data_IF_097059467930
#
_entry.id   IF_097059467930
#
_cell.length_a   1.000
_cell.length_b   1.000
_cell.length_c   1.000
_cell.angle_alpha   90.00
_cell.angle_beta   90.00
_cell.angle_gamma   90.00
#
_symmetry.space_group_name_H-M   'P 1'
#
loop_
_entity.id
_entity.type
_entity.pdbx_description
1 polymer ?
#
# COMPACT_ATOMS: atom_id res chain seq x y z
N UNK A 1 -2.70 -15.95 9.27
CA UNK A 1 -1.52 -14.86 8.77
C UNK A 1 -1.21 -14.29 10.12
N UNK A 2 0.09 -13.72 10.05
CA UNK A 2 0.46 -13.25 11.20
C UNK A 2 0.16 -12.14 10.76
N UNK A 3 -0.06 -11.24 12.53
CA UNK A 3 -0.66 -10.15 12.88
C UNK A 3 0.11 -8.97 12.56
N UNK A 4 1.53 -9.49 13.06
CA UNK A 4 2.68 -8.54 13.75
C UNK A 4 3.05 -8.27 12.02
N UNK A 5 2.51 -8.62 10.73
CA UNK A 5 2.94 -8.17 9.32
C UNK A 5 2.32 -7.09 8.84
N UNK A 6 0.68 -7.13 9.42
CA UNK A 6 -0.36 -6.31 9.14
C UNK A 6 -0.32 -4.93 9.54
N UNK A 7 0.02 -5.35 10.89
CA UNK A 7 0.50 -3.78 11.88
C UNK A 7 1.58 -3.28 11.52
N UNK A 8 2.56 -3.60 10.59
CA UNK A 8 3.60 -2.98 10.18
C UNK A 8 3.24 -2.31 8.69
N UNK A 9 2.07 -2.35 8.22
CA UNK A 9 1.38 -1.83 6.98
C UNK A 9 1.02 -0.97 6.43
N UNK A 10 1.14 0.32 8.01
CA UNK A 10 0.57 1.83 8.60
C UNK A 10 1.74 2.47 9.49
N UNK A 11 2.76 3.42 9.01
CA UNK A 11 3.42 3.88 9.91
C UNK A 11 2.56 4.96 10.67
N UNK A 12 2.43 5.37 11.83
CA UNK A 12 1.51 5.67 12.69
C UNK A 12 2.18 7.03 12.86
N UNK A 13 3.67 7.35 12.33
CA UNK A 13 4.50 8.64 12.68
C UNK A 13 5.12 8.99 11.40
N UNK A 14 4.46 10.06 11.36
CA UNK A 14 5.01 10.79 10.36
C UNK A 14 6.61 11.03 10.12
N UNK A 15 7.07 10.58 8.87
CA UNK A 15 9.24 10.34 9.00
C UNK A 15 9.59 12.08 8.81
N UNK A 16 8.82 12.85 8.49
CA UNK A 16 9.31 13.96 8.16
C UNK A 16 10.36 14.42 7.06
N UNK A 17 10.45 13.22 6.07
CA UNK A 17 11.78 13.34 5.27
C UNK A 17 10.73 13.99 3.94
N UNK A 18 11.41 14.39 2.95
CA UNK A 18 11.07 14.67 1.34
C UNK A 18 10.32 14.01 0.64
N UNK A 19 9.29 13.59 0.12
CA UNK A 19 9.51 12.39 -0.76
C UNK A 19 8.67 11.02 -0.15
N UNK A 20 8.84 11.03 1.12
CA UNK A 20 8.20 9.95 1.97
C UNK A 20 6.70 9.94 1.94
N UNK A 21 5.95 8.94 1.57
CA UNK A 21 4.34 9.16 1.41
C UNK A 21 3.93 9.25 2.93
N UNK A 22 3.40 9.99 3.86
CA UNK A 22 3.37 10.17 5.02
C UNK A 22 2.91 9.36 5.93
N UNK A 23 2.24 8.07 5.54
CA UNK A 23 1.83 7.26 6.26
C UNK A 23 1.75 5.83 5.93
N UNK A 24 2.74 5.42 5.00
CA UNK A 24 2.93 4.15 4.17
C UNK A 24 4.38 3.42 5.06
N UNK A 25 4.15 2.10 4.82
CA UNK A 25 5.20 1.25 5.75
C UNK A 25 6.44 1.25 3.87
N UNK A 26 7.71 0.77 3.89
CA UNK A 26 8.49 0.16 2.99
C UNK A 26 7.68 -1.45 2.26
N UNK A 27 6.87 -2.04 3.13
CA UNK A 27 5.87 -3.61 2.74
C UNK A 27 4.81 -3.19 2.06
N UNK A 28 4.53 -1.38 2.40
CA UNK A 28 2.69 -1.50 1.53
C UNK A 28 3.45 -0.54 0.17
N UNK A 29 4.29 0.36 -0.23
CA UNK A 29 5.38 0.85 -1.09
C UNK A 29 5.89 -0.71 -1.99
N UNK A 30 6.77 -1.62 -1.69
CA UNK A 30 7.21 -2.26 -2.19
C UNK A 30 6.18 -3.38 -3.04
N UNK A 31 5.07 -3.76 -2.27
CA UNK A 31 3.78 -4.37 -2.61
C UNK A 31 2.94 -3.21 -3.90
N UNK A 32 3.38 -2.52 -3.74
CA UNK A 32 2.26 -1.61 -4.86
C UNK A 32 3.54 -1.87 -6.18
N UNK A 33 4.45 -1.14 -6.12
CA UNK A 33 5.35 -1.33 -6.84
C UNK A 33 6.00 -2.09 -7.72
N UNK A 34 5.74 -3.35 -6.89
CA UNK A 34 5.82 -4.81 -7.35
C UNK A 34 4.14 -5.31 -8.34
N UNK A 35 3.13 -5.06 -7.96
CA UNK A 35 1.85 -5.14 -8.56
C UNK A 35 1.72 -3.82 -9.72
N UNK A 36 2.10 -2.96 -10.05
CA UNK A 36 2.26 -2.11 -11.03
C UNK A 36 3.65 -2.50 -11.54
N UNK A 37 4.53 -3.57 -11.37
CA UNK A 37 5.59 -4.07 -12.54
C UNK A 37 5.25 -5.30 -12.85
N UNK A 38 4.34 -6.07 -12.34
CA UNK A 38 4.26 -7.21 -13.05
C UNK A 38 3.11 -7.37 -13.98
N UNK A 39 1.61 -6.57 -13.35
CA UNK A 39 0.73 -6.70 -13.83
C UNK A 39 0.95 -4.94 -14.74
N UNK A 40 2.00 -4.03 -15.24
CA UNK A 40 1.72 -2.85 -15.70
C UNK A 40 0.77 -2.21 -15.23
N UNK A 41 0.71 -1.75 -14.79
CA UNK A 41 -0.72 -1.21 -13.90
C UNK A 41 -0.04 0.13 -14.01
N UNK A 42 -1.37 1.09 -14.34
CA UNK A 42 -1.16 2.81 -13.58
C UNK A 42 -1.03 2.99 -12.25
N UNK A 43 -0.55 4.22 -11.86
CA UNK A 43 -0.78 4.18 -10.25
C UNK A 43 -2.12 3.97 -9.82
N UNK A 44 -3.55 4.80 -10.51
CA UNK A 44 -4.65 4.23 -9.82
C UNK A 44 -5.37 3.08 -10.47
N UNK A 45 -5.32 2.31 -11.14
CA UNK A 45 -5.13 0.76 -11.41
C UNK A 45 -4.45 0.02 -10.46
N UNK A 46 -3.42 0.29 -10.16
CA UNK A 46 -3.13 -0.48 -9.28
C UNK A 46 -3.56 -0.54 -7.51
N UNK A 47 -3.78 0.89 -7.01
CA UNK A 47 -4.73 1.38 -5.88
C UNK A 47 -5.91 0.92 -5.79
N UNK A 48 -6.90 0.91 -6.68
CA UNK A 48 -8.06 -0.57 -6.88
C UNK A 48 -8.02 -1.61 -7.33
N UNK A 49 -7.34 -2.05 -7.96
CA UNK A 49 -6.60 -3.46 -8.05
C UNK A 49 -5.86 -3.96 -6.05
N UNK A 50 -4.71 -3.20 -5.65
CA UNK A 50 -4.51 -3.84 -4.25
C UNK A 50 -6.09 -3.62 -3.29
N UNK A 51 -6.71 -2.73 -3.35
CA UNK A 51 -7.89 -2.52 -2.55
C UNK A 51 -8.82 -3.97 -2.56
N UNK A 52 -8.98 -4.20 -3.95
CA UNK A 52 -9.73 -5.43 -3.97
C UNK A 52 -9.00 -6.55 -3.98
N UNK A 53 -8.09 -7.15 -3.98
CA UNK A 53 -7.04 -8.27 -3.76
C UNK A 53 -7.43 -7.79 -2.26
N UNK A 54 -7.31 -7.22 -0.84
CA UNK A 54 -7.55 -6.68 0.09
C UNK A 54 -8.88 -7.17 0.76
N UNK A 55 -9.71 -6.80 -0.19
CA UNK A 55 -10.94 -7.22 0.31
C UNK A 55 -11.13 -8.91 0.31
N UNK A 56 -11.13 -9.09 -0.72
CA UNK A 56 -10.86 -10.59 -0.98
C UNK A 56 -10.46 -11.15 -0.24
N UNK A 57 -9.28 -11.24 0.69
CA UNK A 57 -8.31 -11.51 1.56
C UNK A 57 -9.09 -11.72 2.89
N UNK A 58 -10.04 -10.83 3.43
CA UNK A 58 -10.90 -9.79 4.13
C UNK A 58 -9.82 -9.32 5.42
N UNK A 59 -9.13 -8.38 4.52
CA UNK A 59 -8.53 -7.38 5.11
C UNK A 59 -8.58 -6.00 5.01
N UNK A 60 -8.70 -5.40 6.34
CA UNK A 60 -8.93 -3.76 6.50
C UNK A 60 -7.64 -2.82 6.69
N UNK A 61 -7.01 -2.69 5.19
CA UNK A 61 -5.83 -1.86 5.36
C UNK A 61 -5.66 -1.08 4.36
N UNK A 62 -5.41 0.13 4.51
CA UNK A 62 -5.52 1.44 4.00
C UNK A 62 -4.57 1.73 2.51
N UNK A 63 -5.24 1.48 1.36
CA UNK A 63 -4.11 1.85 0.10
C UNK A 63 -3.72 2.94 0.16
N UNK A 64 -2.39 3.09 -0.76
CA UNK A 64 -2.20 4.14 -1.84
C UNK A 64 -3.15 5.19 -1.84
N UNK A 65 -3.55 6.05 -1.68
CA UNK A 65 -4.42 7.30 -2.57
C UNK A 65 -3.04 7.55 -3.76
N UNK A 66 -3.63 7.56 -4.93
CA UNK A 66 -2.99 8.05 -6.18
C UNK A 66 -3.89 8.75 -6.78
N UNK A 67 -4.88 10.36 -5.95
CA UNK A 67 -5.08 11.34 -6.20
C UNK A 67 -4.28 12.03 -6.49
N UNK A 68 -3.97 12.42 -7.97
CA UNK A 68 -3.57 13.88 -8.09
C UNK A 68 -4.12 14.92 -7.73
#
# INVERSE_FOLDING_TARGET
>A
MDEAMLEQWVIPNFSGKSGALDFHSDLAICTMTMLKAVYKLAGRQCQGFLESILELMEIDLPVLDHST
#
